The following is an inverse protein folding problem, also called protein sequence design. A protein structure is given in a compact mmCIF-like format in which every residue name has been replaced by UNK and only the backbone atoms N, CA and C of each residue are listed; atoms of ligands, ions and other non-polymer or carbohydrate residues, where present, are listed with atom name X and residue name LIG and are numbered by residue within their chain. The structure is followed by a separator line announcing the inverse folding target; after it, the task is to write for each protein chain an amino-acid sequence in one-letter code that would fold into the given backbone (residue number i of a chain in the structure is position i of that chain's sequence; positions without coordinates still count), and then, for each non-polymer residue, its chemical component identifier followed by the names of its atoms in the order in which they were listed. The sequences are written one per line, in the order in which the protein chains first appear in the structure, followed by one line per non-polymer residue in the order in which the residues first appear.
data_IF_409048228574
#
_entry.id   IF_409048228574
#
_cell.length_a   1.000
_cell.length_b   1.000
_cell.length_c   1.000
_cell.angle_alpha   90.00
_cell.angle_beta   90.00
_cell.angle_gamma   90.00
#
_symmetry.space_group_name_H-M   'P 1'
#
loop_
_entity.id
_entity.type
_entity.pdbx_description
1 polymer ?
#
# COMPACT_ATOMS: atom_id res chain seq x y z
N UNK A 1 -2.07 -23.25 2.39
CA UNK A 1 -2.22 -23.45 4.27
C UNK A 1 -3.14 -21.93 4.13
N UNK A 2 -4.24 -22.45 4.59
CA UNK A 2 -5.28 -21.11 5.35
C UNK A 2 -4.90 -20.43 6.26
N UNK A 3 -4.63 -19.15 6.07
CA UNK A 3 -4.57 -18.15 7.07
C UNK A 3 -5.29 -18.27 8.19
N UNK A 4 -4.91 -17.64 9.51
CA UNK A 4 -6.07 -17.66 10.33
C UNK A 4 -6.44 -16.31 10.59
N UNK A 5 -7.72 -16.11 11.10
CA UNK A 5 -8.22 -15.29 11.70
C UNK A 5 -7.75 -14.14 12.04
N UNK A 6 -6.36 -14.63 13.25
CA UNK A 6 -5.40 -13.64 13.51
C UNK A 6 -4.90 -12.63 12.58
N UNK A 7 -4.15 -13.65 11.62
CA UNK A 7 -3.61 -13.22 10.19
C UNK A 7 -4.33 -11.71 9.91
N UNK A 8 -5.62 -12.21 9.33
CA UNK A 8 -6.04 -11.24 8.82
C UNK A 8 -6.42 -9.75 9.79
N UNK A 9 -7.12 -10.13 11.10
CA UNK A 9 -6.79 -8.97 11.62
C UNK A 9 -5.46 -7.77 12.09
N UNK A 10 -4.32 -8.74 12.31
CA UNK A 10 -2.94 -8.05 11.70
C UNK A 10 -3.11 -6.94 10.33
N UNK A 11 -3.45 -7.65 9.48
CA UNK A 11 -3.10 -6.94 8.69
C UNK A 11 -4.25 -6.26 8.11
N UNK A 12 -5.77 -5.76 8.75
CA UNK A 12 -6.11 -4.98 9.36
C UNK A 12 -5.71 -3.56 9.66
N UNK A 13 -5.39 -4.28 10.60
CA UNK A 13 -4.63 -3.09 11.99
C UNK A 13 -3.38 -2.31 11.16
N UNK A 14 -2.79 -3.26 10.36
CA UNK A 14 -1.46 -2.69 9.67
C UNK A 14 -1.92 -1.69 8.53
N UNK A 15 -2.66 -2.24 8.14
CA UNK A 15 -3.39 -1.09 7.01
C UNK A 15 -4.45 0.29 7.41
N UNK A 16 -4.37 0.10 8.57
CA UNK A 16 -5.29 0.96 9.36
C UNK A 16 -4.37 2.25 9.86
N UNK A 17 -3.49 1.60 10.51
CA UNK A 17 -2.14 2.37 11.43
C UNK A 17 -1.51 3.21 10.09
N UNK A 18 -0.95 2.60 9.18
CA UNK A 18 -0.36 3.09 8.12
C UNK A 18 -1.00 4.28 7.54
N UNK A 19 -2.11 4.08 7.22
CA UNK A 19 -3.39 5.09 6.61
C UNK A 19 -3.38 6.44 7.37
N UNK A 20 -3.61 6.02 8.50
CA UNK A 20 -3.54 7.47 9.76
C UNK A 20 -2.01 7.54 9.90
N UNK A 21 -1.18 7.42 9.76
CA UNK A 21 0.06 7.96 9.73
C UNK A 21 0.37 8.77 8.64
N UNK A 22 -0.16 8.14 7.31
CA UNK A 22 0.40 9.23 5.69
C UNK A 22 -1.13 10.60 5.90
N UNK A 23 -2.37 10.28 6.57
CA UNK A 23 -3.40 11.45 6.74
C UNK A 23 -2.52 12.57 7.94
N UNK A 24 -2.39 12.12 8.98
CA UNK A 24 -1.61 12.62 9.97
C UNK A 24 -0.03 13.61 9.57
N UNK A 25 0.79 13.00 8.60
CA UNK A 25 1.61 13.50 7.62
C UNK A 25 1.39 14.12 6.99
N UNK A 26 -0.12 14.55 6.08
CA UNK A 26 -0.38 15.47 5.30
C UNK A 26 -1.06 16.55 5.63
N UNK A 27 -1.73 16.51 6.70
CA UNK A 27 -2.59 17.28 7.23
C UNK A 27 -2.89 17.61 8.62
N UNK A 28 -2.21 16.47 9.09
CA UNK A 28 -2.29 16.35 10.89
C UNK A 28 -3.24 15.64 11.32
N UNK A 29 -3.99 15.75 12.48
CA UNK A 29 -5.12 15.60 13.06
C UNK A 29 -6.71 15.69 12.29
N UNK A 30 -6.49 16.60 12.14
CA UNK A 30 -8.04 17.15 11.44
C UNK A 30 -7.90 16.70 9.91
N UNK A 31 -7.34 16.21 9.34
CA UNK A 31 -7.04 15.02 8.31
C UNK A 31 -7.29 13.83 8.98
N UNK A 32 -6.83 13.16 9.91
CA UNK A 32 -7.22 12.04 10.20
C UNK A 32 -8.55 11.58 10.54
N UNK A 33 -9.54 13.15 11.23
CA UNK A 33 -10.48 13.22 11.61
C UNK A 33 -11.55 13.27 10.54
N UNK A 34 -11.11 14.14 9.86
CA UNK A 34 -12.06 14.02 8.22
C UNK A 34 -12.53 12.66 7.73
N UNK A 35 -11.20 11.64 7.54
CA UNK A 35 -11.38 10.26 6.73
C UNK A 35 -11.78 9.65 8.16
N UNK A 36 -11.71 9.61 9.19
CA UNK A 36 -12.12 8.38 10.27
C UNK A 36 -13.71 8.44 10.66
N UNK A 37 -14.27 9.77 10.57
CA UNK A 37 -15.30 10.28 11.01
C UNK A 37 -15.73 9.43 12.28
N UNK A 38 -14.99 9.58 13.47
CA UNK A 38 -14.89 8.84 14.66
C UNK A 38 -14.99 7.48 14.47
N UNK A 39 -14.33 6.73 13.20
CA UNK A 39 -14.40 5.02 12.83
C UNK A 39 -12.90 4.94 12.28
N UNK A 40 -11.98 4.65 13.31
CA UNK A 40 -10.74 4.23 12.43
C UNK A 40 -10.54 3.04 11.81
N UNK A 41 -11.68 2.20 11.94
CA UNK A 41 -12.16 1.09 11.35
C UNK A 41 -12.47 0.93 9.55
N UNK A 42 -13.15 2.75 9.04
CA UNK A 42 -13.04 2.83 8.03
C UNK A 42 -11.79 3.14 6.84
N UNK A 43 -10.71 3.03 7.50
CA UNK A 43 -9.31 3.39 7.29
C UNK A 43 -9.05 2.02 6.57
N UNK A 44 -9.18 0.97 7.11
CA UNK A 44 -9.36 -0.80 6.28
C UNK A 44 -9.40 -0.46 4.91
N UNK A 45 -10.64 -0.01 4.75
CA UNK A 45 -11.37 -0.22 3.09
C UNK A 45 -10.98 1.35 2.23
N UNK A 46 -11.07 2.35 2.96
CA UNK A 46 -10.62 3.44 1.70
C UNK A 46 -9.18 3.45 0.99
N UNK A 47 -9.04 4.31 0.10
CA UNK A 47 -8.48 4.70 -0.95
C UNK A 47 -7.68 5.77 -0.43
N UNK A 48 -6.85 6.19 -0.06
CA UNK A 48 -5.62 7.47 -0.23
C UNK A 48 -4.97 7.29 -1.26
N UNK A 49 -5.39 8.23 -2.33
CA UNK A 49 -5.09 9.02 -2.83
C UNK A 49 -3.94 10.25 -2.60
N UNK A 50 -2.78 10.31 -2.12
CA UNK A 50 -2.02 11.08 -2.46
C UNK A 50 -1.14 11.73 -3.42
N UNK A 51 -0.69 12.81 -3.79
CA UNK A 51 -0.39 13.20 -4.53
C UNK A 51 1.40 13.25 -4.13
N UNK A 52 1.42 12.95 -2.71
CA UNK A 52 2.59 12.96 -2.15
C UNK A 52 3.83 12.21 -2.76
N UNK A 53 5.26 12.32 -2.23
CA UNK A 53 6.27 11.95 -2.98
C UNK A 53 6.51 10.52 -2.89
N UNK A 54 5.81 9.50 -1.98
CA UNK A 54 5.86 8.22 -1.85
C UNK A 54 4.65 7.42 -2.42
N UNK A 55 3.68 8.17 -2.86
CA UNK A 55 2.71 7.73 -3.40
C UNK A 55 2.82 7.60 -5.19
N UNK A 56 3.48 8.95 -5.30
CA UNK A 56 4.29 9.05 -6.68
C UNK A 56 4.73 7.96 -7.35
N UNK A 57 5.88 8.05 -6.23
CA UNK A 57 6.81 6.69 -6.84
C UNK A 57 6.58 5.76 -6.93
N UNK A 58 5.55 5.10 -5.95
CA UNK A 58 4.83 4.06 -6.09
C UNK A 58 3.88 4.00 -7.03
N UNK A 59 3.02 4.39 -7.66
CA UNK A 59 1.80 4.67 -8.87
C UNK A 59 2.25 4.84 -10.16
N UNK A 60 3.83 5.92 -10.06
CA UNK A 60 3.82 6.31 -11.50
C UNK A 60 5.26 6.36 -12.10
N UNK A 61 6.30 6.59 -11.01
CA UNK A 61 8.04 6.37 -11.23
C UNK A 61 8.23 5.17 -11.30
N UNK A 62 7.98 4.34 -10.31
CA UNK A 62 8.59 2.76 -10.47
C UNK A 62 7.75 2.21 -11.24
N UNK A 63 8.39 1.27 -11.77
CA UNK A 63 7.60 0.38 -12.82
C UNK A 63 6.46 -1.06 -11.90
N UNK A 64 5.83 -1.46 -12.02
CA UNK A 64 4.84 -1.85 -11.83
C UNK A 64 5.62 -3.23 -11.11
N UNK A 65 5.16 -3.69 -10.23
CA UNK A 65 5.43 -5.27 -9.80
C UNK A 65 5.20 -5.63 -11.01
N UNK A 66 4.38 -6.31 -11.30
CA UNK A 66 4.01 -7.25 -12.68
C UNK A 66 5.31 -7.24 -13.94
N UNK A 67 5.20 -5.75 -14.12
CA UNK A 67 6.43 -5.42 -15.29
C UNK A 67 8.09 -5.90 -14.78
N UNK A 68 8.01 -5.56 -13.41
CA UNK A 68 9.42 -6.03 -12.73
C UNK A 68 9.80 -7.30 -12.71
N UNK A 69 8.22 -8.21 -12.48
CA UNK A 69 8.35 -9.42 -12.78
C UNK A 69 8.86 -10.11 -13.96
N UNK A 70 8.07 -9.46 -14.90
CA UNK A 70 8.29 -9.87 -16.01
C UNK A 70 9.88 -9.35 -17.08
N UNK A 71 10.52 -8.77 -16.30
CA UNK A 71 11.62 -8.43 -16.79
C UNK A 71 12.69 -9.10 -16.47
N UNK A 72 12.75 -9.38 -14.89
CA UNK A 72 13.17 -10.80 -14.02
C UNK A 72 13.32 -12.33 -14.96
N UNK A 73 11.82 -12.35 -15.85
CA UNK A 73 11.63 -13.42 -16.09
C UNK A 73 12.45 -13.93 -17.64
N UNK A 74 11.91 -12.75 -18.23
CA UNK A 74 12.80 -12.23 -19.58
C UNK A 74 14.46 -12.50 -19.56
N UNK A 75 15.26 -11.89 -18.61
CA UNK A 75 16.78 -11.98 -18.46
C UNK A 75 17.00 -13.20 -17.95
N UNK A 76 16.06 -14.34 -16.88
CA UNK A 76 16.42 -15.39 -17.15
C UNK A 76 15.91 -16.21 -18.40
N UNK A 77 15.39 -16.40 -18.98
CA UNK A 77 15.13 -16.94 -20.04
C UNK A 77 16.55 -16.90 -20.99
N UNK A 78 16.40 -15.59 -21.48
CA UNK A 78 18.20 -15.16 -21.84
C UNK A 78 19.43 -15.83 -21.31
N UNK A 79 19.53 -16.15 -20.33
CA UNK A 79 20.62 -16.53 -19.11
C UNK A 79 20.40 -18.23 -19.87
N UNK A 80 19.46 -18.63 -19.62
CA UNK A 80 19.54 -20.13 -19.89
C UNK A 80 19.51 -20.55 -21.75
N UNK A 81 19.26 -19.57 -22.78
CA UNK A 81 19.87 -19.81 -23.77
C UNK A 81 21.22 -19.36 -24.40
N UNK A 82 21.99 -18.82 -23.38
CA UNK A 82 23.38 -18.74 -23.82
C UNK A 82 24.04 -20.41 -22.94
#
# INVERSE_FOLDING_TARGET
MNRDRSYYRKQRMRAIHRKETILRQLGGEENVLAWEHGAAGRLSKGKIHCSCWMCRRKSYDDPKIRDKRAAMDAIQQLLETE
#
